data_IF_282844149108
#
_entry.id   IF_282844149108
#
_cell.length_a   1.000
_cell.length_b   1.000
_cell.length_c   1.000
_cell.angle_alpha   90.00
_cell.angle_beta   90.00
_cell.angle_gamma   90.00
#
_symmetry.space_group_name_H-M   'P 1'
#
loop_
_entity.id
_entity.type
_entity.pdbx_description
1 polymer ?
#
# COMPACT_ATOMS: atom_id res chain seq x y z
N UNK A 1 -13.10 -9.28 -11.52
CA UNK A 1 -12.06 -9.09 -12.51
C UNK A 1 -10.76 -9.83 -11.55
N UNK A 2 -10.37 -10.38 -12.57
CA UNK A 2 -9.20 -11.25 -12.43
C UNK A 2 -7.63 -10.74 -12.72
N UNK A 3 -6.74 -9.81 -11.87
CA UNK A 3 -5.64 -9.51 -12.46
C UNK A 3 -5.60 -8.87 -11.38
N UNK A 4 -3.89 -8.24 -11.99
CA UNK A 4 -3.49 -6.78 -10.83
C UNK A 4 -4.14 -5.44 -10.60
N UNK A 5 -4.17 -4.49 -10.09
CA UNK A 5 -5.64 -3.64 -9.18
C UNK A 5 -3.79 -2.46 -9.36
N UNK A 6 -4.19 -1.46 -10.14
CA UNK A 6 -3.47 -0.34 -10.50
C UNK A 6 -4.50 0.79 -9.17
N UNK A 7 -4.08 1.88 -8.18
CA UNK A 7 -4.64 2.21 -7.51
C UNK A 7 -3.85 3.54 -7.42
N UNK A 8 -4.79 4.58 -7.97
CA UNK A 8 -4.39 6.27 -7.85
C UNK A 8 -5.01 7.15 -7.15
N UNK A 9 -4.60 7.64 -5.79
CA UNK A 9 -5.12 8.51 -4.92
C UNK A 9 -4.19 9.46 -3.70
N UNK A 10 -5.07 9.86 -3.06
CA UNK A 10 -4.21 10.60 -2.06
C UNK A 10 -3.49 9.71 -0.65
N UNK A 11 -2.59 10.57 -0.25
CA UNK A 11 -0.94 9.12 0.34
C UNK A 11 -2.05 9.10 1.79
N UNK A 12 -3.28 10.42 2.62
CA UNK A 12 -3.37 9.42 3.09
C UNK A 12 -4.85 8.49 2.98
N UNK A 13 -5.53 8.39 2.22
CA UNK A 13 -6.42 7.18 2.11
C UNK A 13 -5.23 5.84 1.60
N UNK A 14 -4.39 6.03 0.79
CA UNK A 14 -3.25 4.43 0.36
C UNK A 14 -2.80 4.37 2.06
N UNK A 15 -2.52 5.38 2.38
CA UNK A 15 -2.13 4.55 3.79
C UNK A 15 -2.98 4.13 4.74
N UNK A 16 -4.38 4.52 4.76
CA UNK A 16 -5.24 3.39 5.49
C UNK A 16 -5.15 1.98 4.49
N UNK A 17 -5.73 2.72 3.36
CA UNK A 17 -5.80 1.23 2.64
C UNK A 17 -4.64 -0.02 2.96
N UNK A 18 -3.23 0.27 3.30
CA UNK A 18 -2.41 -0.45 3.24
C UNK A 18 -2.21 -0.86 4.37
N UNK A 19 -2.86 -0.34 5.80
CA UNK A 19 -3.59 -0.58 7.19
C UNK A 19 -4.14 -2.17 7.35
N UNK A 20 -5.35 -1.39 6.15
CA UNK A 20 -6.95 -2.20 6.44
C UNK A 20 -6.23 -3.61 5.47
N UNK A 21 -5.32 -3.26 4.64
CA UNK A 21 -4.40 -4.62 3.81
C UNK A 21 -4.18 -5.30 4.48
N UNK A 22 -3.29 -5.32 5.35
CA UNK A 22 -2.37 -5.60 6.52
C UNK A 22 -3.24 -6.15 8.01
N UNK A 23 -4.43 -5.66 8.06
CA UNK A 23 -5.67 -5.89 8.82
C UNK A 23 -5.11 -5.33 10.31
N UNK A 24 -4.74 -4.05 10.14
CA UNK A 24 -4.99 -3.15 11.46
C UNK A 24 -5.77 -2.56 10.94
N UNK A 25 -6.44 -1.91 12.17
CA UNK A 25 -7.15 -0.65 11.88
C UNK A 25 -6.80 0.44 11.24
N UNK A 26 -7.90 1.09 10.62
CA UNK A 26 -7.87 2.21 9.93
C UNK A 26 -6.90 3.40 10.57
N UNK A 27 -6.70 3.63 11.71
CA UNK A 27 -5.56 4.12 12.42
C UNK A 27 -4.22 3.62 12.51
N UNK A 28 -4.25 2.50 12.10
CA UNK A 28 -2.96 2.19 11.54
C UNK A 28 -2.02 3.15 10.40
N UNK A 29 -3.03 3.29 9.81
CA UNK A 29 -1.96 4.01 8.96
C UNK A 29 -1.32 5.05 8.84
N UNK A 30 -1.81 5.89 10.38
CA UNK A 30 -0.59 6.64 10.82
C UNK A 30 0.84 6.28 10.66
N UNK A 31 1.19 5.19 10.57
CA UNK A 31 2.43 4.57 10.98
C UNK A 31 3.15 4.12 9.20
N UNK A 32 2.50 4.96 8.40
CA UNK A 32 2.84 4.24 6.78
C UNK A 32 3.76 5.51 6.82
N UNK A 33 4.83 6.01 6.13
CA UNK A 33 4.74 7.27 5.58
C UNK A 33 4.82 7.21 3.79
N UNK A 34 4.04 7.98 2.81
CA UNK A 34 4.04 7.64 1.70
C UNK A 34 4.60 9.19 0.88
N UNK A 35 5.59 8.88 0.29
CA UNK A 35 5.84 10.29 -0.74
C UNK A 35 5.02 10.43 -1.81
N UNK A 36 4.70 11.41 -2.89
CA UNK A 36 4.31 11.66 -3.89
C UNK A 36 4.71 11.06 -4.90
N UNK A 37 4.49 10.36 -5.68
CA UNK A 37 5.17 9.68 -7.48
C UNK A 37 5.83 8.76 -6.63
N UNK A 38 5.53 7.85 -5.56
CA UNK A 38 6.61 6.58 -5.39
C UNK A 38 5.50 5.20 -6.05
N UNK A 39 5.79 4.42 -5.96
CA UNK A 39 5.65 3.01 -6.08
C UNK A 39 5.37 2.48 -5.24
N UNK A 40 4.50 1.58 -4.99
CA UNK A 40 3.72 0.62 -3.91
C UNK A 40 3.25 -0.17 -4.09
N UNK A 41 3.30 -1.54 -3.52
CA UNK A 41 2.99 -2.97 -3.80
C UNK A 41 2.27 -3.88 -2.90
N UNK A 42 1.40 -4.36 -2.42
CA UNK A 42 0.53 -5.27 -1.80
C UNK A 42 0.05 -6.45 -2.53
N UNK A 43 0.35 -7.44 -1.63
CA UNK A 43 0.69 -8.54 -2.14
C UNK A 43 0.04 -9.62 -0.78
N UNK A 44 0.27 -11.14 -0.89
CA UNK A 44 0.25 -11.91 0.06
C UNK A 44 1.37 -12.55 0.15
N UNK A 45 2.03 -13.46 1.25
CA UNK A 45 3.62 -13.91 1.23
C UNK A 45 2.70 -15.03 2.34
N UNK A 46 2.60 -16.72 1.87
CA UNK A 46 1.42 -17.85 2.18
C UNK A 46 0.00 -17.54 2.31
N UNK A 47 -0.38 -16.79 2.09
CA UNK A 47 -1.90 -16.57 2.04
C UNK A 47 -2.11 -15.32 2.92
N UNK A 48 -0.89 -14.57 3.61
CA UNK A 48 -0.96 -13.57 4.67
C UNK A 48 -0.73 -12.55 3.72
N UNK A 49 -1.53 -11.37 4.17
CA UNK A 49 -1.42 -9.92 3.14
C UNK A 49 0.17 -9.26 3.84
N UNK A 50 0.58 -8.90 2.95
CA UNK A 50 1.95 -8.71 2.92
C UNK A 50 2.08 -7.50 2.39
N UNK A 51 2.86 -6.29 2.16
CA UNK A 51 3.51 -5.55 2.04
C UNK A 51 5.08 -6.05 1.02
N UNK A 52 5.09 -5.79 -0.38
CA UNK A 52 6.08 -5.94 -1.30
C UNK A 52 7.38 -5.15 -1.13
N UNK A 53 6.40 -4.14 -1.45
CA UNK A 53 7.22 -2.72 -1.88
C UNK A 53 6.63 -1.67 -1.47
N UNK A 54 7.64 -0.57 -0.87
CA UNK A 54 6.70 0.53 0.14
C UNK A 54 7.70 1.71 -0.60
N UNK A 55 6.71 2.96 -0.90
CA UNK A 55 7.41 3.93 -0.80
C UNK A 55 8.61 3.95 -1.79
N UNK A 56 8.53 2.89 -3.03
CA UNK A 56 10.15 3.10 -4.10
C UNK A 56 9.91 4.52 -4.93
N UNK A 57 10.90 5.06 -5.05
CA UNK A 57 11.19 5.78 -6.30
C UNK A 57 10.84 5.13 -7.45
N UNK A 58 9.88 6.22 -8.31
CA UNK A 58 10.20 6.03 -9.86
C UNK A 58 11.10 6.42 -10.53
N UNK A 59 11.91 6.15 -10.66
CA UNK A 59 13.72 6.51 -11.46
C UNK A 59 13.05 6.47 -12.97
N UNK A 60 12.75 7.18 -14.24
CA UNK A 60 12.45 7.24 -15.24
C UNK A 60 13.59 6.96 -16.20
#
# INVERSE_FOLDING_TARGET
>A
AEGDVALFAHGHVLRVLAARWLGLSARGGQHFLLDTGTLSVLSYYHDVPAVRIWNEPVIA
#
